data_IF_761583059697
#
_entry.id   IF_761583059697
#
_cell.length_a   1.000
_cell.length_b   1.000
_cell.length_c   1.000
_cell.angle_alpha   90.00
_cell.angle_beta   90.00
_cell.angle_gamma   90.00
#
_symmetry.space_group_name_H-M   'P 1'
#
loop_
_entity.id
_entity.type
_entity.pdbx_description
1 polymer ?
#
# COMPACT_ATOMS: atom_id res chain seq x y z
N UNK A 1 55.78 47.62 -30.95
CA UNK A 1 56.93 47.02 -31.71
C UNK A 1 56.48 45.72 -32.17
N UNK A 2 55.90 45.84 -33.83
CA UNK A 2 55.95 44.34 -34.41
C UNK A 2 55.41 43.02 -34.02
N UNK A 3 54.30 42.98 -34.58
CA UNK A 3 54.36 42.34 -35.69
C UNK A 3 54.62 40.74 -35.87
N UNK A 4 53.70 39.47 -36.24
CA UNK A 4 53.08 39.19 -37.68
C UNK A 4 52.33 38.42 -37.67
N UNK A 5 51.12 38.09 -38.87
CA UNK A 5 50.67 37.13 -39.11
C UNK A 5 50.56 35.85 -39.19
N UNK A 6 50.03 34.69 -39.71
CA UNK A 6 49.86 34.39 -40.43
C UNK A 6 48.19 33.30 -40.51
N UNK A 7 47.28 33.20 -41.26
CA UNK A 7 46.07 32.97 -41.70
C UNK A 7 46.49 31.47 -41.92
N UNK A 8 45.74 29.93 -41.20
CA UNK A 8 45.57 29.53 -42.16
C UNK A 8 44.06 28.40 -41.63
N UNK A 9 43.01 28.84 -42.79
CA UNK A 9 41.65 28.33 -43.09
C UNK A 9 41.62 26.32 -42.51
N UNK A 10 40.86 25.91 -41.83
CA UNK A 10 40.41 24.94 -41.61
C UNK A 10 38.57 24.75 -41.61
N UNK A 11 37.74 24.34 -42.91
CA UNK A 11 36.91 24.61 -42.61
C UNK A 11 36.20 23.14 -41.55
N UNK A 12 35.60 23.95 -40.53
CA UNK A 12 34.56 22.60 -39.37
C UNK A 12 33.35 22.38 -40.09
N UNK A 13 33.52 21.34 -40.25
CA UNK A 13 31.86 20.82 -40.91
C UNK A 13 30.94 20.90 -39.48
N UNK A 14 30.07 21.37 -39.18
CA UNK A 14 28.88 21.48 -38.33
C UNK A 14 27.69 20.14 -38.42
N UNK A 15 28.13 18.89 -38.01
CA UNK A 15 27.65 17.91 -37.61
C UNK A 15 26.54 18.10 -37.12
N UNK A 16 25.30 18.77 -36.77
CA UNK A 16 24.00 18.76 -36.46
C UNK A 16 23.80 17.27 -35.48
N UNK A 17 23.90 17.16 -34.54
CA UNK A 17 23.65 15.76 -33.80
C UNK A 17 22.29 16.34 -33.38
N UNK A 18 21.26 15.47 -33.99
CA UNK A 18 19.86 15.82 -33.65
C UNK A 18 19.64 14.64 -32.79
N UNK A 19 19.93 15.29 -31.07
CA UNK A 19 19.69 14.50 -29.75
C UNK A 19 17.82 14.26 -29.38
N UNK A 20 17.37 12.99 -30.23
CA UNK A 20 16.15 12.87 -29.85
C UNK A 20 15.84 12.23 -28.40
N UNK A 21 15.34 13.54 -27.87
CA UNK A 21 15.22 13.39 -26.23
C UNK A 21 13.84 12.28 -26.33
N UNK A 22 14.14 10.84 -26.14
CA UNK A 22 13.31 9.91 -25.91
C UNK A 22 12.71 10.10 -24.13
N UNK A 23 11.32 11.08 -24.39
CA UNK A 23 10.77 10.57 -23.48
C UNK A 23 10.15 9.45 -22.82
N UNK A 24 10.98 8.23 -22.25
CA UNK A 24 10.48 7.38 -21.92
C UNK A 24 8.92 7.91 -20.51
N UNK A 25 7.90 7.70 -21.10
CA UNK A 25 6.60 7.64 -20.76
C UNK A 25 6.72 6.54 -19.68
N UNK A 26 6.92 6.40 -18.47
CA UNK A 26 7.00 5.38 -17.49
C UNK A 26 5.66 5.58 -17.02
N UNK A 27 5.00 4.41 -17.75
CA UNK A 27 3.76 3.58 -17.40
C UNK A 27 3.85 2.96 -15.94
N UNK A 28 2.14 3.65 -15.24
CA UNK A 28 1.67 3.05 -13.86
C UNK A 28 2.71 1.62 -13.35
N UNK A 29 2.79 0.59 -14.56
CA UNK A 29 3.71 -0.66 -14.25
C UNK A 29 4.44 -0.38 -13.46
N UNK A 30 5.59 -0.11 -13.53
CA UNK A 30 6.76 0.25 -13.07
C UNK A 30 7.25 0.66 -12.03
N UNK A 31 6.25 1.42 -11.11
CA UNK A 31 6.57 1.96 -9.50
C UNK A 31 6.13 0.75 -8.61
N UNK A 32 5.60 -0.56 -9.25
CA UNK A 32 5.59 -1.91 -8.46
C UNK A 32 6.22 -2.72 -8.58
N UNK A 33 7.38 -2.32 -9.91
CA UNK A 33 8.26 -3.85 -10.36
C UNK A 33 9.58 -3.12 -9.47
N UNK A 34 9.24 -1.81 -9.02
CA UNK A 34 10.74 -1.07 -8.39
C UNK A 34 10.37 -1.63 -6.97
N UNK A 35 9.93 -2.85 -6.34
CA UNK A 35 10.16 -3.05 -4.96
C UNK A 35 9.85 -4.62 -4.53
N UNK A 36 10.15 -4.94 -6.29
CA UNK A 36 10.59 -6.81 -6.41
C UNK A 36 9.27 -7.62 -5.81
N UNK A 37 8.23 -6.87 -5.06
CA UNK A 37 7.34 -7.76 -4.82
C UNK A 37 6.60 -8.69 -6.31
N UNK A 38 6.47 -9.78 -5.97
CA UNK A 38 5.77 -10.46 -7.13
C UNK A 38 4.26 -9.63 -7.31
N UNK A 39 3.64 -9.45 -8.17
CA UNK A 39 2.08 -9.58 -8.41
C UNK A 39 1.29 -10.02 -7.32
N UNK A 40 0.45 -9.88 -6.59
CA UNK A 40 -0.52 -10.80 -5.88
C UNK A 40 -0.93 -11.65 -7.54
N UNK A 41 -1.30 -13.15 -6.84
CA UNK A 41 -1.22 -14.33 -7.59
C UNK A 41 -2.82 -13.79 -8.32
N UNK A 42 -2.77 -13.48 -9.86
CA UNK A 42 -3.69 -12.79 -10.30
C UNK A 42 -4.74 -13.18 -9.96
N UNK A 43 -6.23 -12.15 -9.62
CA UNK A 43 -7.52 -12.69 -9.07
C UNK A 43 -8.08 -13.49 -9.80
N UNK A 44 -8.57 -14.47 -9.83
CA UNK A 44 -9.04 -15.54 -10.67
C UNK A 44 -10.48 -14.97 -11.07
N UNK A 45 -11.31 -15.10 -12.00
CA UNK A 45 -12.62 -14.81 -12.26
C UNK A 45 -13.44 -16.06 -11.58
N UNK A 46 -14.59 -15.30 -10.97
CA UNK A 46 -14.82 -16.44 -9.90
C UNK A 46 -14.41 -17.10 -8.45
N UNK A 47 -13.16 -16.08 -8.07
CA UNK A 47 -12.12 -16.11 -6.46
C UNK A 47 -13.41 -15.85 -5.74
N UNK A 48 -12.93 -16.06 -4.70
CA UNK A 48 -13.92 -16.09 -3.13
C UNK A 48 -13.83 -14.86 -2.97
N UNK A 49 -14.98 -13.99 -2.04
CA UNK A 49 -14.95 -12.94 -1.73
C UNK A 49 -13.99 -12.64 -0.25
N UNK A 50 -12.93 -11.86 -0.25
CA UNK A 50 -12.76 -11.57 0.98
C UNK A 50 -13.57 -11.62 2.09
N UNK A 51 -13.18 -12.81 3.21
CA UNK A 51 -14.13 -13.08 4.73
C UNK A 51 -14.68 -12.08 5.11
N UNK A 52 -15.30 -11.58 5.98
CA UNK A 52 -15.49 -10.49 7.06
C UNK A 52 -14.80 -10.99 8.07
N UNK A 53 -14.23 -10.29 9.41
CA UNK A 53 -13.68 -10.14 10.61
C UNK A 53 -14.60 -9.20 11.21
N UNK A 54 -14.73 -9.54 12.65
CA UNK A 54 -15.07 -8.69 13.59
C UNK A 54 -14.44 -7.35 13.48
N UNK A 55 -15.31 -5.83 13.66
CA UNK A 55 -15.20 -4.98 13.78
C UNK A 55 -13.96 -4.55 15.32
N UNK A 56 -14.24 -5.64 16.34
CA UNK A 56 -13.46 -5.30 17.27
C UNK A 56 -14.13 -3.90 18.25
N UNK A 57 -13.79 -3.34 19.87
CA UNK A 57 -14.64 -2.74 20.47
C UNK A 57 -13.24 -1.16 20.14
N UNK A 58 -12.81 -1.45 19.18
CA UNK A 58 -11.86 -0.22 18.95
C UNK A 58 -12.14 0.90 17.84
N UNK A 59 -13.10 0.57 16.64
CA UNK A 59 -13.48 1.28 15.92
C UNK A 59 -13.93 2.67 16.04
N UNK A 60 -13.65 3.59 15.39
CA UNK A 60 -14.06 5.18 15.43
C UNK A 60 -14.82 5.67 14.06
N UNK A 61 -15.43 5.80 13.92
CA UNK A 61 -16.37 6.50 12.53
C UNK A 61 -15.43 7.32 12.49
N UNK A 62 -15.77 8.38 10.74
CA UNK A 62 -15.11 9.37 10.41
C UNK A 62 -13.63 9.85 10.62
N UNK A 63 -12.76 8.40 10.48
CA UNK A 63 -11.16 8.67 10.54
C UNK A 63 -10.69 9.83 9.49
N UNK A 64 -9.87 10.52 9.75
CA UNK A 64 -9.71 11.29 8.80
C UNK A 64 -9.27 11.25 7.61
N UNK A 65 -9.33 11.87 6.52
CA UNK A 65 -8.92 10.79 4.65
C UNK A 65 -7.50 11.43 4.91
N UNK A 66 -6.74 10.36 4.80
CA UNK A 66 -4.91 10.44 4.85
C UNK A 66 -4.53 8.99 4.86
N UNK A 67 -3.70 8.76 3.85
CA UNK A 67 -2.71 7.78 3.69
C UNK A 67 -1.52 7.55 4.43
N UNK A 68 -0.76 8.42 5.19
CA UNK A 68 0.04 8.24 6.07
C UNK A 68 -0.53 8.61 7.18
N UNK A 69 -0.14 7.72 7.95
CA UNK A 69 -1.03 7.17 9.13
C UNK A 69 0.46 7.84 10.28
N UNK A 70 1.75 7.70 10.22
CA UNK A 70 2.84 8.13 10.76
C UNK A 70 2.56 9.47 11.08
N UNK A 71 2.86 9.88 12.37
CA UNK A 71 2.87 11.18 13.01
C UNK A 71 4.05 11.36 13.77
N UNK A 72 4.12 12.63 14.29
CA UNK A 72 4.96 12.99 15.77
C UNK A 72 5.03 11.94 16.61
N UNK A 73 6.12 11.46 16.80
CA UNK A 73 5.23 10.49 18.52
C UNK A 73 4.86 9.12 18.21
N UNK A 74 4.83 8.97 17.25
CA UNK A 74 4.52 7.22 16.54
C UNK A 74 6.21 6.70 16.58
N UNK A 75 6.23 5.61 17.11
CA UNK A 75 7.20 4.89 17.15
C UNK A 75 7.16 3.56 16.23
N UNK A 76 8.23 2.71 15.87
CA UNK A 76 7.24 1.24 15.72
C UNK A 76 8.36 1.25 14.26
N UNK A 77 7.81 -0.40 13.31
CA UNK A 77 8.52 -0.76 12.41
C UNK A 77 7.99 -0.16 11.42
N UNK A 78 8.60 0.80 10.24
CA UNK A 78 7.52 1.46 9.32
C UNK A 78 6.97 0.07 8.26
N UNK A 79 6.36 0.30 7.93
CA UNK A 79 5.20 -0.46 7.11
C UNK A 79 4.76 0.49 6.03
N UNK A 80 4.84 0.24 4.55
CA UNK A 80 4.04 0.65 3.01
C UNK A 80 2.92 -0.49 2.76
N UNK A 81 1.60 -0.25 3.43
CA UNK A 81 0.92 -1.42 2.57
C UNK A 81 0.15 -0.52 1.46
N UNK A 82 0.06 -1.79 0.68
CA UNK A 82 -0.84 -1.70 -0.96
C UNK A 82 -1.82 -2.94 -0.62
N UNK A 83 -1.99 -2.35 -2.09
CA UNK A 83 -3.33 -3.20 -2.36
C UNK A 83 -4.30 -2.72 -3.13
N UNK A 84 -5.36 -3.67 -4.05
CA UNK A 84 -6.40 -3.74 -5.14
C UNK A 84 -7.69 -4.11 -4.09
N UNK A 85 -8.37 -3.11 -4.64
CA UNK A 85 -10.29 -3.70 -4.55
C UNK A 85 -10.33 -3.97 -5.95
N UNK A 86 -10.95 -5.37 -5.83
CA UNK A 86 -11.42 -6.16 -6.77
C UNK A 86 -13.32 -6.07 -6.60
N UNK A 87 -13.86 -6.66 -7.69
CA UNK A 87 -14.81 -7.79 -8.16
C UNK A 87 -14.45 -9.16 -7.79
N UNK A 88 -15.38 -9.79 -8.44
CA UNK A 88 -15.02 -11.57 -8.06
C UNK A 88 -14.86 -11.63 -9.46
N UNK A 89 -14.87 -10.75 -10.29
CA UNK A 89 -14.67 -11.01 -11.61
C UNK A 89 -13.22 -10.49 -12.00
N UNK A 90 -12.79 -10.11 -11.09
CA UNK A 90 -11.09 -9.22 -11.25
C UNK A 90 -10.86 -7.91 -11.73
N UNK A 91 -12.31 -7.26 -11.72
CA UNK A 91 -12.67 -5.39 -12.27
C UNK A 91 -12.13 -5.07 -10.97
N UNK A 92 -11.19 -3.83 -11.48
CA UNK A 92 -10.83 -2.74 -10.17
C UNK A 92 -12.08 -2.36 -9.98
N UNK A 93 -12.18 -2.19 -8.32
CA UNK A 93 -13.11 -1.10 -7.56
C UNK A 93 -12.64 0.34 -7.63
N UNK A 94 -13.03 1.05 -8.39
CA UNK A 94 -12.20 2.75 -8.52
C UNK A 94 -13.52 3.69 -7.19
N UNK A 95 -12.80 4.34 -6.47
CA UNK A 95 -13.69 5.07 -5.27
C UNK A 95 -14.13 4.70 -4.44
N UNK A 96 -13.65 2.98 -4.02
CA UNK A 96 -13.50 2.85 -3.18
C UNK A 96 -13.43 2.50 -1.58
N UNK A 97 -14.32 2.99 -0.69
CA UNK A 97 -13.46 3.66 0.72
C UNK A 97 -12.70 2.69 0.70
N UNK A 98 -11.30 2.64 1.62
CA UNK A 98 -10.72 1.85 2.36
C UNK A 98 -10.25 2.98 3.73
N UNK A 99 -10.85 2.15 4.93
CA UNK A 99 -10.45 2.89 6.13
C UNK A 99 -9.79 1.85 7.25
N UNK A 100 -8.51 2.32 7.58
CA UNK A 100 -7.83 1.79 8.19
C UNK A 100 -7.34 1.92 9.65
N UNK A 101 -7.52 0.91 10.82
CA UNK A 101 -6.99 1.35 12.27
C UNK A 101 -6.58 0.32 12.85
N UNK A 102 -5.55 0.40 13.70
CA UNK A 102 -5.10 -0.67 14.44
C UNK A 102 -3.94 0.06 15.41
N UNK A 103 -3.41 -0.82 16.48
CA UNK A 103 -2.73 -0.53 17.80
C UNK A 103 -1.78 0.21 17.30
N UNK A 104 -0.90 1.30 18.21
CA UNK A 104 0.77 1.51 18.25
C UNK A 104 1.50 0.26 18.55
N UNK A 105 2.61 0.72 18.63
CA UNK A 105 3.89 -0.73 18.20
C UNK A 105 3.94 -1.65 19.58
N UNK A 106 2.99 -0.49 20.69
CA UNK A 106 2.79 -1.38 21.90
C UNK A 106 1.59 -2.57 21.85
N UNK A 107 0.64 -2.32 21.02
CA UNK A 107 -0.65 -3.19 21.30
C UNK A 107 -1.19 -2.55 21.92
N UNK A 108 -1.47 -0.64 21.86
CA UNK A 108 -2.59 0.07 22.19
C UNK A 108 -3.20 0.78 21.40
N UNK A 109 -4.01 0.61 21.20
CA UNK A 109 -5.26 1.68 20.47
C UNK A 109 -5.81 3.25 21.33
N UNK A 110 -5.46 4.10 20.20
CA UNK A 110 -6.02 5.99 20.55
C UNK A 110 -7.64 5.33 20.82
N UNK A 111 -7.95 5.61 21.83
CA UNK A 111 -9.73 5.85 21.87
C UNK A 111 -9.78 7.18 22.14
N UNK A 112 -8.81 8.43 22.14
CA UNK A 112 -9.69 9.68 22.22
C UNK A 112 -9.24 10.49 20.82
N UNK A 113 -8.22 9.99 20.20
CA UNK A 113 -7.84 10.71 18.86
C UNK A 113 -7.68 9.76 17.86
N UNK A 114 -7.42 10.18 16.65
CA UNK A 114 -7.51 9.63 15.58
C UNK A 114 -5.64 8.65 15.13
N UNK A 115 -4.95 8.67 16.06
CA UNK A 115 -3.65 8.13 15.88
C UNK A 115 -3.69 6.11 15.22
N UNK A 116 -3.17 6.58 13.82
CA UNK A 116 -3.04 5.08 13.40
C UNK A 116 -4.31 4.93 12.62
N UNK A 117 -4.97 5.79 12.74
CA UNK A 117 -6.14 5.43 11.88
C UNK A 117 -6.75 6.58 10.60
N UNK A 118 -6.57 6.24 9.60
CA UNK A 118 -7.31 6.70 8.12
C UNK A 118 -8.23 6.53 7.34
N UNK A 119 -8.77 7.00 6.23
CA UNK A 119 -9.20 5.80 5.32
C UNK A 119 -8.84 6.91 4.07
N UNK A 120 -8.95 6.27 2.54
CA UNK A 120 -8.44 6.71 1.53
C UNK A 120 -9.24 6.30 0.72
N UNK A 121 -9.61 6.64 -0.69
CA UNK A 121 -10.50 6.27 -1.95
C UNK A 121 -9.55 5.97 -2.72
N UNK A 122 -10.14 4.46 -3.30
CA UNK A 122 -9.26 3.63 -4.55
C UNK A 122 -8.82 4.64 -5.62
N UNK A 123 -8.06 4.71 -6.24
CA UNK A 123 -7.76 5.33 -7.90
C UNK A 123 -8.72 4.38 -8.75
N UNK A 124 -8.27 5.02 -10.08
CA UNK A 124 -8.91 4.36 -11.19
C UNK A 124 -8.74 2.63 -11.28
N UNK A 125 -7.55 2.51 -10.84
CA UNK A 125 -7.53 0.81 -11.02
C UNK A 125 -7.65 -0.04 -9.49
N UNK A 126 -8.49 0.54 -9.20
CA UNK A 126 -8.73 0.06 -7.83
C UNK A 126 -7.73 0.27 -7.02
N UNK A 127 -6.45 -0.02 -6.47
CA UNK A 127 -5.48 0.30 -5.98
C UNK A 127 -5.46 1.34 -4.71
N UNK A 128 -5.00 0.97 -3.41
CA UNK A 128 -5.17 1.79 -2.17
C UNK A 128 -3.53 1.98 -1.87
N UNK A 129 -2.91 2.96 -0.94
CA UNK A 129 -1.52 2.64 -0.15
C UNK A 129 -1.77 3.28 1.06
N UNK A 130 -1.23 2.99 1.96
CA UNK A 130 -0.64 3.84 3.14
C UNK A 130 0.50 3.30 3.45
N UNK A 131 0.90 4.29 4.47
CA UNK A 131 1.95 4.27 5.38
C UNK A 131 1.96 4.34 6.76
N UNK A 132 2.17 3.69 7.45
CA UNK A 132 2.08 2.95 8.81
C UNK A 132 3.26 2.53 9.67
N UNK A 133 3.23 1.84 11.09
CA UNK A 133 3.53 1.08 11.16
C UNK A 133 3.35 -0.58 11.84
N UNK A 134 4.35 -1.36 12.32
CA UNK A 134 3.81 -2.78 12.01
C UNK A 134 2.87 -2.64 13.94
N UNK A 135 2.06 -3.00 14.40
CA UNK A 135 1.27 -2.75 15.54
C UNK A 135 2.06 -3.83 16.13
N UNK A 136 2.09 -3.61 17.82
CA UNK A 136 2.20 -4.71 18.55
C UNK A 136 1.06 -5.81 19.12
N UNK A 137 1.16 -6.37 19.76
CA UNK A 137 0.42 -7.33 20.12
C UNK A 137 -0.16 -6.94 21.16
N UNK A 138 -1.85 -6.76 20.86
CA UNK A 138 -2.76 -6.81 21.58
C UNK A 138 -3.32 -8.35 22.06
N UNK A 139 -3.62 -8.09 23.87
CA UNK A 139 -3.80 -8.91 24.60
C UNK A 139 -4.59 -10.30 23.86
N UNK A 140 -4.12 -11.13 24.02
CA UNK A 140 -4.88 -12.39 23.37
C UNK A 140 -4.64 -12.27 21.66
N UNK A 141 -4.51 -11.48 21.00
CA UNK A 141 -4.94 -11.32 19.75
C UNK A 141 -3.22 -11.27 18.63
N UNK A 142 -3.13 -11.69 17.85
CA UNK A 142 -1.81 -11.85 16.76
C UNK A 142 -1.96 -10.12 16.45
N UNK A 143 -0.78 -10.24 15.87
CA UNK A 143 -0.62 -8.97 14.75
C UNK A 143 -1.38 -8.68 13.57
N UNK A 144 -2.25 -7.14 13.77
CA UNK A 144 -3.37 -6.74 12.56
C UNK A 144 -3.75 -5.90 12.53
N UNK A 145 -3.94 -5.23 10.99
CA UNK A 145 -4.89 -4.61 10.90
C UNK A 145 -6.31 -4.56 10.99
N UNK A 146 -7.10 -3.83 11.58
CA UNK A 146 -8.69 -3.92 10.99
C UNK A 146 -8.86 -2.95 9.75
N UNK A 147 -9.65 -2.98 8.93
CA UNK A 147 -10.25 -2.93 7.81
C UNK A 147 -11.43 -2.73 7.55
N UNK A 148 -12.18 -1.30 7.03
CA UNK A 148 -13.43 -1.31 6.19
C UNK A 148 -13.09 -0.83 4.96
N UNK A 149 -13.90 -2.04 3.67
CA UNK A 149 -13.63 -1.78 2.75
C UNK A 149 -15.26 -1.55 2.21
N UNK A 150 -15.66 -0.51 1.00
CA UNK A 150 -16.97 -0.38 0.76
C UNK A 150 -16.94 0.28 -0.61
N UNK A 151 -17.74 -0.10 -1.47
CA UNK A 151 -17.76 0.00 -3.15
C UNK A 151 -18.78 1.36 -3.06
N UNK A 152 -18.73 2.49 -3.47
CA UNK A 152 -20.02 2.88 -4.11
C UNK A 152 -21.12 2.62 -3.74
N UNK A 153 -22.30 3.13 -3.09
CA UNK A 153 -23.46 2.36 -3.10
C UNK A 153 -23.98 1.11 -2.49
N UNK A 154 -22.57 -0.07 -2.36
CA UNK A 154 -22.56 -1.06 -1.98
C UNK A 154 -22.40 -1.46 -0.24
N UNK A 155 -22.77 -2.58 0.17
CA UNK A 155 -22.92 -2.93 1.81
C UNK A 155 -21.15 -2.74 2.31
N UNK A 156 -20.70 -2.42 3.26
CA UNK A 156 -19.15 -2.18 3.96
C UNK A 156 -19.00 -3.76 4.61
N UNK A 157 -17.25 -3.97 3.41
CA UNK A 157 -16.82 -5.34 4.20
C UNK A 157 -16.34 -4.93 5.38
N UNK A 158 -15.79 -5.55 6.97
CA UNK A 158 -15.36 -5.52 7.72
C UNK A 158 -14.38 -6.63 8.00
N UNK A 159 -13.45 -6.17 8.10
CA UNK A 159 -12.28 -7.43 7.73
C UNK A 159 -10.81 -6.94 8.55
N UNK A 160 -10.05 -8.13 8.69
CA UNK A 160 -8.58 -7.49 9.47
C UNK A 160 -8.08 -8.46 8.32
N UNK A 161 -6.36 -7.73 8.05
CA UNK A 161 -5.35 -8.24 7.59
C UNK A 161 -4.48 -8.91 8.60
N UNK A 162 -3.96 -9.91 8.80
CA UNK A 162 -2.85 -9.97 9.42
C UNK A 162 -1.36 -10.33 9.28
N UNK A 163 -0.36 -10.40 9.37
CA UNK A 163 1.10 -10.32 9.56
C UNK A 163 1.35 -12.38 9.74
N UNK A 164 2.39 -12.41 8.84
CA UNK A 164 2.59 -13.62 8.45
C UNK A 164 3.97 -14.10 9.65
N UNK A 165 4.41 -15.21 9.49
CA UNK A 165 5.36 -15.84 10.48
C UNK A 165 5.28 -15.06 12.43
N UNK A 166 3.84 -14.80 12.69
CA UNK A 166 3.54 -14.56 13.70
C UNK A 166 3.20 -15.91 14.54
N UNK A 167 3.88 -16.01 16.07
CA UNK A 167 3.68 -17.28 16.65
C UNK A 167 2.38 -17.16 16.86
N UNK A 168 1.90 -15.96 17.36
CA UNK A 168 0.23 -15.77 18.03
C UNK A 168 -0.36 -16.44 17.26
N UNK A 169 -0.57 -16.46 15.79
CA UNK A 169 -1.53 -16.76 14.48
C UNK A 169 -1.75 -18.16 15.07
N UNK A 170 -1.11 -19.10 15.57
CA UNK A 170 -1.67 -20.10 16.08
C UNK A 170 -2.94 -20.18 17.62
N UNK A 171 -2.52 -19.17 18.29
CA UNK A 171 -3.35 -19.35 19.23
C UNK A 171 -4.14 -17.92 19.59
N UNK A 172 -4.12 -17.28 18.24
CA UNK A 172 -5.54 -16.55 18.16
C UNK A 172 -6.87 -17.16 17.85
N UNK A 173 -7.64 -17.25 18.26
CA UNK A 173 -9.24 -17.79 18.07
C UNK A 173 -9.41 -17.00 16.70
N UNK A 174 -9.24 -15.65 16.43
CA UNK A 174 -9.96 -15.17 15.06
C UNK A 174 -9.38 -14.92 14.39
N UNK A 175 -7.86 -15.61 14.33
CA UNK A 175 -6.99 -15.67 13.23
C UNK A 175 -7.32 -16.50 11.64
N UNK A 176 -7.34 -15.68 10.60
CA UNK A 176 -7.86 -16.67 9.55
C UNK A 176 -6.57 -16.52 8.38
N UNK A 177 -6.58 -17.57 7.85
CA UNK A 177 -5.18 -17.54 7.15
C UNK A 177 -5.53 -17.08 5.72
N UNK A 178 -6.59 -16.79 5.33
CA UNK A 178 -6.86 -15.94 4.37
C UNK A 178 -6.79 -14.91 3.95
N UNK A 179 -6.60 -14.33 5.37
CA UNK A 179 -6.45 -12.52 5.89
C UNK A 179 -5.14 -12.38 5.36
N UNK A 180 -4.11 -13.15 5.25
CA UNK A 180 -2.47 -12.84 5.66
C UNK A 180 -2.01 -11.95 4.87
N UNK A 181 -1.24 -11.06 4.61
CA UNK A 181 -0.47 -10.18 4.08
C UNK A 181 0.62 -10.86 3.28
N UNK A 182 0.69 -10.31 2.27
CA UNK A 182 2.59 -10.75 2.03
C UNK A 182 3.44 -9.96 2.72
N UNK A 183 4.17 -9.88 2.99
CA UNK A 183 5.03 -8.90 3.82
C UNK A 183 6.83 -9.56 3.40
N UNK A 184 7.36 -8.42 3.55
CA UNK A 184 8.90 -8.26 2.58
C UNK A 184 9.63 -7.29 3.11
N UNK A 185 10.85 -7.72 3.66
CA UNK A 185 11.90 -6.34 3.88
C UNK A 185 11.54 -5.56 3.23
N UNK A 186 12.03 -3.72 2.98
CA UNK A 186 12.68 -2.97 2.06
C UNK A 186 13.75 -2.87 2.57
N UNK A 187 14.48 -2.18 1.14
CA UNK A 187 16.04 -1.89 1.15
C UNK A 187 16.60 -0.77 2.05
N UNK A 188 15.27 -0.27 2.63
CA UNK A 188 15.36 1.03 3.75
C UNK A 188 15.62 -0.09 4.90
N UNK A 189 16.75 0.61 6.07
CA UNK A 189 16.70 -0.27 7.22
C UNK A 189 15.46 -0.89 7.95
N UNK A 190 15.04 -1.76 8.36
CA UNK A 190 13.82 -1.90 9.21
C UNK A 190 12.52 -1.80 8.65
N UNK A 191 12.09 -1.21 7.70
CA UNK A 191 11.06 -0.96 6.89
C UNK A 191 9.96 -2.56 6.52
N UNK A 192 9.28 -2.44 6.01
CA UNK A 192 8.60 -3.38 5.39
C UNK A 192 7.77 -3.24 4.69
N UNK A 193 7.26 -3.80 3.10
CA UNK A 193 6.62 -3.50 2.56
C UNK A 193 5.25 -4.81 2.65
N UNK A 194 4.06 -5.09 2.99
CA UNK A 194 2.86 -5.55 2.92
C UNK A 194 1.94 -5.40 1.45
N UNK A 195 1.21 -6.42 1.48
CA UNK A 195 0.25 -6.26 0.41
C UNK A 195 -0.51 -7.25 0.78
N UNK A 196 -1.92 -6.46 0.24
CA UNK A 196 -3.23 -7.31 0.39
C UNK A 196 -4.47 -6.67 -0.39
N UNK A 197 -4.83 -7.42 -1.12
CA UNK A 197 -5.73 -7.44 -2.49
C UNK A 197 -7.24 -7.93 -1.87
N UNK A 198 -8.38 -7.00 -2.06
CA UNK A 198 -9.77 -6.83 -1.63
C UNK A 198 -10.56 -7.76 -2.55
N UNK A 199 -11.35 -8.37 -2.59
CA UNK A 199 -12.11 -8.81 -3.40
C UNK A 199 -13.29 -8.67 -3.27
N UNK A 200 -14.40 -7.80 -3.14
CA UNK A 200 -15.56 -7.60 -2.87
C UNK A 200 -16.82 -8.84 -3.38
N UNK A 201 -17.82 -9.36 -2.95
CA UNK A 201 -18.52 -9.77 -3.58
C UNK A 201 -19.19 -8.91 -3.96
N UNK A 202 -18.79 -8.79 -5.54
CA UNK A 202 -19.47 -8.33 -6.32
C UNK A 202 -19.32 -8.57 -8.07
N UNK A 203 -20.04 -8.63 -8.80
CA UNK A 203 -19.89 -9.11 -9.98
C UNK A 203 -19.62 -8.08 -11.13
#
# INVERSE_FOLDING_TARGET
MNDYHRLLSRRRIMMTGVVAASSLALTGDDAFAQHGLAPTSACHDGDEPTIPETEGPFFKPRSPQRGDLREAGITGRSVELFGQVLTRSCQPVAGALVDLWHANDRGEYDNNGFRLRGHLFTDTEGRYSFRTIMPGLYTGRTRHYHVKVQAPGQAVLTTQFYFPNEKQNRADPLFRRQLLMRVTPTEAEGALLAWFDVVLDLR
#
